data_IF_842161907070
#
_entry.id   IF_842161907070
#
_cell.length_a   1.000
_cell.length_b   1.000
_cell.length_c   1.000
_cell.angle_alpha   90.00
_cell.angle_beta   90.00
_cell.angle_gamma   90.00
#
_symmetry.space_group_name_H-M   'P 1'
#
loop_
_entity.id
_entity.type
_entity.pdbx_description
1 polymer ?
#
# COMPACT_ATOMS: atom_id res chain seq x y z
N UNK A 1 -88.18 -25.71 -40.37
CA UNK A 1 -87.73 -24.68 -39.62
C UNK A 1 -87.03 -24.33 -38.16
N UNK A 2 -85.80 -24.83 -38.53
CA UNK A 2 -84.82 -25.03 -37.06
C UNK A 2 -83.87 -23.87 -36.92
N UNK A 3 -84.38 -23.55 -35.58
CA UNK A 3 -83.64 -22.12 -34.89
C UNK A 3 -82.81 -23.05 -34.25
N UNK A 4 -81.35 -22.41 -34.55
CA UNK A 4 -79.97 -22.66 -33.70
C UNK A 4 -79.58 -21.39 -32.96
N UNK A 5 -79.88 -21.82 -31.32
CA UNK A 5 -79.36 -21.28 -30.28
C UNK A 5 -77.93 -21.40 -30.47
N UNK A 6 -77.04 -20.14 -30.14
CA UNK A 6 -75.53 -19.55 -29.95
C UNK A 6 -76.12 -19.26 -28.48
N UNK A 7 -75.18 -19.86 -27.86
CA UNK A 7 -74.80 -19.57 -26.25
C UNK A 7 -73.58 -18.65 -26.61
N UNK A 8 -73.19 -17.74 -26.02
CA UNK A 8 -72.17 -17.01 -25.84
C UNK A 8 -71.57 -17.41 -24.27
N UNK A 9 -70.52 -17.81 -24.17
CA UNK A 9 -69.71 -17.94 -22.70
C UNK A 9 -69.01 -16.79 -22.59
N UNK A 10 -69.07 -16.03 -21.79
CA UNK A 10 -68.35 -14.69 -21.41
C UNK A 10 -67.86 -15.18 -20.42
N UNK A 11 -66.19 -15.37 -21.01
CA UNK A 11 -64.84 -15.72 -20.11
C UNK A 11 -64.76 -14.92 -19.08
N UNK A 12 -64.56 -14.60 -17.96
CA UNK A 12 -63.97 -12.93 -17.06
C UNK A 12 -63.06 -13.25 -16.21
N UNK A 13 -62.04 -12.94 -16.70
CA UNK A 13 -60.37 -13.03 -16.60
C UNK A 13 -60.37 -12.18 -15.19
N UNK A 14 -60.60 -12.67 -14.41
CA UNK A 14 -59.49 -11.80 -12.58
C UNK A 14 -58.42 -11.79 -12.81
N UNK A 15 -57.97 -10.46 -13.35
CA UNK A 15 -56.09 -10.09 -13.10
C UNK A 15 -56.79 -9.56 -12.37
N UNK A 16 -55.43 -10.59 -10.90
CA UNK A 16 -55.16 -10.08 -9.20
C UNK A 16 -54.05 -9.66 -9.88
N UNK A 17 -53.57 -8.30 -9.67
CA UNK A 17 -52.62 -7.69 -9.43
C UNK A 17 -52.37 -7.85 -8.04
N UNK A 18 -51.23 -8.41 -7.91
CA UNK A 18 -50.39 -8.54 -6.96
C UNK A 18 -49.84 -7.45 -6.62
N UNK A 19 -50.20 -6.51 -5.51
CA UNK A 19 -48.80 -5.69 -5.60
C UNK A 19 -47.16 -6.34 -5.09
N UNK A 20 -46.36 -6.54 -5.99
CA UNK A 20 -45.13 -6.29 -5.37
C UNK A 20 -44.76 -5.45 -4.89
N UNK A 21 -44.67 -5.42 -3.48
CA UNK A 21 -43.70 -4.54 -2.97
C UNK A 21 -42.54 -5.03 -2.83
N UNK A 22 -41.84 -3.61 -3.65
CA UNK A 22 -40.39 -3.61 -3.70
C UNK A 22 -40.36 -3.05 -2.10
N UNK A 23 -39.54 -3.88 -0.93
CA UNK A 23 -39.22 -4.09 -0.03
C UNK A 23 -37.50 -3.45 -0.47
N UNK A 24 -37.29 -1.94 -0.79
CA UNK A 24 -36.18 -1.33 -0.81
C UNK A 24 -35.24 -1.34 0.66
N UNK A 25 -34.28 -2.35 0.62
CA UNK A 25 -33.55 -2.98 1.90
C UNK A 25 -33.08 -2.12 1.85
N UNK A 26 -32.95 -1.07 2.67
CA UNK A 26 -31.71 -0.05 2.66
C UNK A 26 -30.00 -0.76 2.21
N UNK A 27 -29.71 -0.87 1.96
CA UNK A 27 -28.42 -1.49 1.83
C UNK A 27 -27.65 -0.54 2.63
N UNK A 28 -27.15 -1.66 3.76
CA UNK A 28 -26.36 -0.83 4.99
C UNK A 28 -25.47 -0.96 4.44
N UNK A 29 -25.11 0.63 5.19
CA UNK A 29 -23.88 1.13 4.76
C UNK A 29 -22.55 -0.06 5.12
N UNK A 30 -21.31 -0.13 4.48
CA UNK A 30 -20.13 -0.44 4.73
C UNK A 30 -19.83 -0.19 6.43
N UNK A 31 -18.86 -1.53 7.21
CA UNK A 31 -18.49 -1.11 8.35
C UNK A 31 -16.87 -0.50 7.64
N UNK A 32 -16.82 0.77 7.76
CA UNK A 32 -15.03 0.81 7.81
C UNK A 32 -14.37 1.60 8.54
N UNK A 33 -12.88 0.92 9.11
CA UNK A 33 -12.61 1.26 10.43
C UNK A 33 -11.11 1.93 9.71
N UNK A 34 -10.97 3.25 10.60
CA UNK A 34 -9.61 4.23 9.92
C UNK A 34 -8.83 4.03 11.34
N UNK A 35 -7.55 3.63 10.53
CA UNK A 35 -6.33 3.55 11.57
C UNK A 35 -5.32 4.78 11.32
N UNK A 36 -5.53 5.50 12.34
CA UNK A 36 -4.45 6.70 12.26
C UNK A 36 -2.61 6.24 12.90
N UNK A 37 -1.61 7.20 12.36
CA UNK A 37 -0.48 6.96 12.25
C UNK A 37 0.23 8.18 12.16
N UNK A 38 -0.77 8.93 11.87
CA UNK A 38 -0.15 10.37 11.84
C UNK A 38 0.37 10.98 10.43
N UNK A 39 0.94 11.67 10.25
CA UNK A 39 1.71 12.05 9.01
C UNK A 39 1.01 13.71 8.90
N UNK A 40 0.58 14.32 7.61
CA UNK A 40 0.92 15.59 7.43
C UNK A 40 -0.88 16.19 7.20
N UNK A 41 -1.60 14.79 6.82
CA UNK A 41 -2.86 14.96 6.83
C UNK A 41 -3.85 15.26 8.08
N UNK A 42 -2.92 14.73 9.39
CA UNK A 42 -3.05 14.72 10.47
C UNK A 42 -2.47 16.28 10.88
N UNK A 43 -1.45 16.77 10.26
CA UNK A 43 -0.34 17.81 10.69
C UNK A 43 -1.44 19.69 10.45
N UNK A 44 -1.08 20.17 11.49
CA UNK A 44 -1.35 21.41 11.65
C UNK A 44 -0.22 22.43 11.45
N UNK A 45 -0.75 23.85 11.01
CA UNK A 45 0.31 25.12 10.83
C UNK A 45 -0.39 25.85 11.88
N UNK A 46 0.68 26.91 11.72
CA UNK A 46 0.02 27.97 12.63
C UNK A 46 -0.59 29.12 11.95
N UNK A 47 -0.80 29.03 10.42
CA UNK A 47 -1.58 29.86 9.60
C UNK A 47 -1.75 28.86 7.81
N UNK A 48 -2.99 29.01 7.42
CA UNK A 48 -2.90 28.57 6.31
C UNK A 48 -2.04 28.65 5.11
N UNK A 49 -1.02 29.48 4.97
CA UNK A 49 -0.04 30.06 4.26
C UNK A 49 1.55 29.71 4.62
N UNK A 50 1.35 29.41 5.90
CA UNK A 50 2.89 28.71 6.40
C UNK A 50 3.31 27.15 5.81
N UNK A 51 5.11 27.18 5.49
CA UNK A 51 4.72 25.67 5.15
C UNK A 51 5.39 25.12 5.99
N UNK A 52 5.52 25.48 7.12
CA UNK A 52 6.28 25.52 8.62
C UNK A 52 4.99 24.56 9.68
N UNK A 53 4.96 23.21 9.82
CA UNK A 53 3.28 21.97 10.27
C UNK A 53 4.26 20.98 11.56
N UNK A 54 3.10 21.19 11.94
CA UNK A 54 3.08 20.12 13.55
C UNK A 54 2.88 18.66 12.74
N UNK A 55 3.29 17.81 12.32
CA UNK A 55 2.49 16.08 12.00
C UNK A 55 2.24 15.70 13.27
N UNK A 56 0.99 15.26 12.47
CA UNK A 56 -0.33 14.25 13.73
C UNK A 56 -0.94 15.01 14.94
N UNK A 57 -0.92 16.62 14.48
CA UNK A 57 -1.83 17.17 15.69
C UNK A 57 -3.12 17.11 15.93
N UNK A 58 -4.02 16.51 15.06
CA UNK A 58 -4.75 16.69 14.69
C UNK A 58 -5.77 15.14 14.89
N UNK A 59 -6.52 15.00 15.80
CA UNK A 59 -7.14 13.27 16.06
C UNK A 59 -7.80 12.99 14.75
N UNK A 60 -8.45 11.68 14.81
CA UNK A 60 -8.80 11.28 13.56
C UNK A 60 -10.31 11.70 14.22
N UNK A 61 -11.34 11.40 14.98
CA UNK A 61 -12.27 11.87 14.99
C UNK A 61 -12.69 13.48 14.58
N UNK A 62 -11.72 14.43 14.76
CA UNK A 62 -11.80 15.53 14.46
C UNK A 62 -11.47 15.43 12.36
N UNK A 63 -10.23 14.91 12.27
CA UNK A 63 -10.26 14.64 10.75
C UNK A 63 -11.71 14.37 9.90
N UNK A 64 -12.36 13.67 10.76
CA UNK A 64 -14.01 12.62 10.21
C UNK A 64 -14.72 13.80 10.41
N UNK A 65 -15.17 14.41 11.31
CA UNK A 65 -15.99 15.60 11.21
C UNK A 65 -15.29 16.81 10.58
N UNK A 66 -14.25 16.96 9.95
CA UNK A 66 -14.30 17.85 8.94
C UNK A 66 -14.45 17.59 7.63
N UNK A 67 -14.59 16.40 7.18
CA UNK A 67 -14.95 16.04 5.79
C UNK A 67 -16.29 15.52 5.15
N UNK A 68 -17.13 16.58 5.10
CA UNK A 68 -18.58 16.75 5.00
C UNK A 68 -18.89 15.38 3.92
N UNK A 69 -20.07 15.24 3.72
CA UNK A 69 -20.66 13.92 3.36
C UNK A 69 -19.86 12.87 3.85
N UNK A 70 -18.98 12.48 4.74
CA UNK A 70 -18.24 11.07 4.49
C UNK A 70 -18.81 9.67 5.12
N UNK A 71 -19.81 10.27 6.08
CA UNK A 71 -20.28 9.59 6.84
C UNK A 71 -21.88 9.05 5.82
N UNK A 72 -21.68 9.28 4.78
CA UNK A 72 -22.87 9.15 3.36
C UNK A 72 -22.59 7.54 3.07
N UNK A 73 -21.13 7.66 2.94
CA UNK A 73 -20.24 6.69 2.29
C UNK A 73 -20.58 5.19 2.81
N UNK A 74 -20.26 5.40 4.30
CA UNK A 74 -20.04 4.72 5.40
C UNK A 74 -19.76 4.53 6.78
N UNK A 75 -20.02 3.30 7.64
CA UNK A 75 -20.14 3.59 9.15
C UNK A 75 -18.61 3.76 9.63
N UNK A 76 -18.26 4.54 10.11
CA UNK A 76 -16.90 4.88 10.61
C UNK A 76 -16.52 5.07 11.90
N UNK A 77 -15.77 4.38 12.44
CA UNK A 77 -14.91 4.19 13.16
C UNK A 77 -13.20 3.90 13.43
N UNK A 78 -12.56 5.15 14.31
CA UNK A 78 -11.87 5.40 14.22
C UNK A 78 -10.53 4.54 15.21
N UNK A 79 -9.39 4.60 14.93
CA UNK A 79 -8.83 3.87 15.82
C UNK A 79 -6.95 4.42 15.67
N UNK A 80 -6.52 5.00 17.02
CA UNK A 80 -5.03 5.71 16.65
C UNK A 80 -3.85 4.75 17.03
N UNK A 81 -3.15 4.41 15.87
CA UNK A 81 -1.97 3.44 16.20
C UNK A 81 -0.86 4.08 16.56
N UNK A 82 -0.51 5.01 16.13
CA UNK A 82 0.36 6.08 16.36
C UNK A 82 0.38 7.24 15.76
N UNK A 83 1.59 8.16 16.51
CA UNK A 83 0.89 9.58 16.41
C UNK A 83 2.27 10.71 16.06
N UNK A 84 3.04 9.67 14.74
CA UNK A 84 4.47 10.21 14.20
C UNK A 84 4.52 10.55 12.94
N UNK A 85 5.43 11.66 12.60
CA UNK A 85 5.73 11.75 10.91
C UNK A 85 6.21 10.77 10.08
N UNK A 86 5.73 10.63 8.93
CA UNK A 86 6.40 9.35 8.70
C UNK A 86 7.69 8.79 8.23
N UNK A 87 8.66 9.95 8.33
CA UNK A 87 10.00 9.90 8.78
C UNK A 87 10.39 8.67 9.69
N UNK A 88 10.03 9.53 11.16
CA UNK A 88 9.83 8.31 12.25
C UNK A 88 9.14 7.30 12.55
N UNK A 89 8.73 6.72 11.44
CA UNK A 89 7.84 5.42 11.04
C UNK A 89 8.58 4.17 11.52
N UNK A 90 8.45 3.85 12.11
CA UNK A 90 9.28 2.13 13.05
C UNK A 90 9.17 0.83 12.59
N UNK A 91 9.84 0.35 12.56
CA UNK A 91 9.53 -1.20 12.22
C UNK A 91 8.26 -1.71 13.06
N UNK A 92 8.52 -1.96 14.77
CA UNK A 92 7.44 -1.95 15.50
C UNK A 92 6.01 -1.39 14.76
N UNK A 93 6.10 -0.01 14.69
CA UNK A 93 4.79 0.29 14.33
C UNK A 93 4.28 -0.33 13.74
N UNK A 94 4.88 -0.53 12.31
CA UNK A 94 4.61 -1.26 11.16
C UNK A 94 4.11 -2.63 11.60
N UNK A 95 4.47 -3.14 12.20
CA UNK A 95 4.50 -4.85 13.15
C UNK A 95 3.02 -4.82 13.49
N UNK A 96 2.82 -3.54 14.75
CA UNK A 96 1.81 -3.81 15.31
C UNK A 96 0.62 -2.98 14.28
N UNK A 97 0.38 -2.36 13.51
CA UNK A 97 -0.03 -1.83 12.44
C UNK A 97 -0.99 -2.84 11.63
N UNK A 98 0.33 -4.01 11.39
CA UNK A 98 -0.10 -5.37 10.71
C UNK A 98 -0.78 -6.20 11.36
N UNK A 99 -1.03 -6.34 12.52
CA UNK A 99 -1.17 -7.32 13.02
C UNK A 99 -2.74 -6.69 13.69
N UNK A 100 -2.88 -5.36 13.93
CA UNK A 100 -4.16 -4.74 14.20
C UNK A 100 -4.99 -4.86 12.93
N UNK A 101 -4.58 -4.97 11.55
CA UNK A 101 -5.80 -4.66 10.67
C UNK A 101 -6.25 -6.27 10.40
N UNK A 102 -5.30 -6.96 10.50
CA UNK A 102 -5.55 -8.27 10.57
C UNK A 102 -6.30 -9.19 11.22
N UNK A 103 -6.31 -8.17 12.84
CA UNK A 103 -7.24 -8.85 13.59
C UNK A 103 -8.60 -8.15 13.16
N UNK A 104 -8.83 -6.93 12.93
CA UNK A 104 -9.64 -6.25 12.54
C UNK A 104 -10.47 -7.05 10.95
N UNK A 105 -9.99 -7.19 9.93
CA UNK A 105 -10.18 -7.79 8.60
C UNK A 105 -11.00 -8.98 8.91
N UNK A 106 -10.49 -10.17 10.24
CA UNK A 106 -11.01 -11.24 10.80
C UNK A 106 -12.25 -11.40 10.75
N UNK A 107 -13.12 -9.94 11.49
CA UNK A 107 -14.13 -9.73 12.08
C UNK A 107 -15.19 -9.56 10.73
N UNK A 108 -16.10 -10.24 11.20
CA UNK A 108 -17.47 -10.16 9.95
C UNK A 108 -18.01 -8.81 9.81
N UNK A 109 -18.25 -8.08 10.81
CA UNK A 109 -18.72 -6.75 11.27
C UNK A 109 -17.87 -5.23 10.17
N UNK A 110 -16.27 -5.70 9.96
CA UNK A 110 -15.38 -4.82 9.51
C UNK A 110 -15.40 -5.08 7.78
N UNK A 111 -15.80 -4.14 7.24
CA UNK A 111 -15.48 -4.27 5.56
C UNK A 111 -14.71 -3.89 4.78
N UNK A 112 -13.80 -3.19 5.63
CA UNK A 112 -12.74 -2.28 5.04
C UNK A 112 -11.47 -1.47 5.95
N UNK A 113 -10.63 -1.26 5.44
CA UNK A 113 -9.73 -0.48 6.38
C UNK A 113 -9.02 0.90 5.39
N UNK A 114 -9.07 1.84 6.19
CA UNK A 114 -8.41 3.35 5.80
C UNK A 114 -6.91 3.71 6.71
N UNK A 115 -6.42 3.39 5.86
CA UNK A 115 -4.76 4.16 6.73
C UNK A 115 -4.42 5.86 6.84
N UNK A 116 -4.71 6.75 7.53
CA UNK A 116 -4.05 8.02 7.76
C UNK A 116 -2.42 7.44 7.83
N UNK A 117 -1.89 8.36 6.91
CA UNK A 117 -0.18 8.21 7.12
C UNK A 117 0.75 9.51 6.64
N UNK A 118 1.56 9.59 6.69
CA UNK A 118 2.25 10.57 5.88
C UNK A 118 3.02 10.21 4.91
N UNK A 119 3.57 10.88 4.00
CA UNK A 119 3.65 10.87 2.75
C UNK A 119 5.31 10.23 2.60
N UNK A 120 5.89 10.25 3.21
CA UNK A 120 7.58 10.02 2.96
C UNK A 120 7.95 8.88 2.75
N UNK A 121 7.39 7.75 3.77
CA UNK A 121 7.56 6.66 3.95
C UNK A 121 6.22 5.45 3.69
N UNK A 122 5.34 6.13 3.22
CA UNK A 122 4.00 6.03 2.58
C UNK A 122 4.06 4.31 1.79
N UNK A 123 5.17 4.54 0.67
CA UNK A 123 5.46 3.40 -0.36
C UNK A 123 5.72 1.97 0.28
N UNK A 124 6.56 2.58 1.26
CA UNK A 124 7.29 1.09 1.98
C UNK A 124 6.24 0.78 3.15
N UNK A 125 5.06 1.13 4.11
CA UNK A 125 4.16 0.71 4.10
C UNK A 125 3.23 0.43 3.73
N UNK A 126 2.64 0.81 2.63
CA UNK A 126 1.74 0.31 2.20
C UNK A 126 2.25 -1.23 1.41
N UNK A 127 3.63 -1.47 0.49
CA UNK A 127 4.13 -2.64 0.30
C UNK A 127 4.50 -3.73 0.94
N UNK A 128 4.66 -2.99 2.37
CA UNK A 128 5.11 -4.27 3.56
C UNK A 128 3.47 -4.82 3.79
N UNK A 129 2.74 -4.01 4.06
CA UNK A 129 0.89 -4.41 4.41
C UNK A 129 0.51 -5.28 3.11
N UNK A 130 0.98 -4.92 2.01
CA UNK A 130 0.39 -5.37 0.63
C UNK A 130 1.20 -6.90 1.03
N UNK A 131 2.12 -7.12 1.63
CA UNK A 131 2.68 -8.81 1.64
C UNK A 131 2.23 -8.93 3.09
N UNK A 132 2.01 -8.65 3.99
CA UNK A 132 1.48 -9.49 5.25
C UNK A 132 0.30 -9.18 5.41
N UNK A 133 -0.95 -8.58 4.80
CA UNK A 133 -2.14 -8.74 5.23
C UNK A 133 -2.88 -9.71 4.66
N UNK A 134 -3.69 -10.63 5.50
CA UNK A 134 -4.02 -11.70 5.27
C UNK A 134 -5.94 -11.53 5.14
N UNK A 135 -6.23 -11.00 3.94
CA UNK A 135 -7.58 -10.79 3.74
C UNK A 135 -7.54 -10.31 2.34
N UNK A 136 -8.81 -10.52 1.65
CA UNK A 136 -9.61 -10.27 0.23
C UNK A 136 -10.33 -8.48 0.64
N UNK A 137 -10.29 -7.87 2.01
CA UNK A 137 -11.05 -6.99 1.92
C UNK A 137 -10.48 -5.82 1.55
N UNK A 138 -11.15 -4.63 1.07
CA UNK A 138 -9.99 -3.57 0.83
C UNK A 138 -9.04 -3.04 2.43
N UNK A 139 -7.83 -2.84 1.81
CA UNK A 139 -7.53 -2.25 3.03
C UNK A 139 -6.25 -0.85 2.06
N UNK A 140 -6.81 0.61 2.59
CA UNK A 140 -6.51 1.87 1.62
C UNK A 140 -5.85 2.68 2.42
N UNK A 141 -4.32 3.13 1.73
CA UNK A 141 -3.61 4.43 2.32
C UNK A 141 -4.17 5.39 2.00
N UNK A 142 -3.96 6.48 2.70
CA UNK A 142 -4.40 7.97 2.42
C UNK A 142 -3.35 8.89 3.41
N UNK A 143 -2.64 9.88 2.38
CA UNK A 143 -2.22 10.75 3.35
C UNK A 143 -2.69 12.71 2.67
N UNK A 144 -1.54 13.58 2.53
CA UNK A 144 -1.61 14.54 2.18
C UNK A 144 -0.12 15.32 1.96
N UNK A 145 -0.27 16.00 1.31
CA UNK A 145 0.74 17.12 0.77
C UNK A 145 1.04 18.27 1.44
N UNK A 146 -0.38 18.66 2.33
CA UNK A 146 -0.27 19.75 2.90
C UNK A 146 -1.23 19.60 3.81
N UNK A 147 -1.08 20.57 5.01
CA UNK A 147 -1.03 20.28 6.54
C UNK A 147 -2.79 20.73 5.90
N UNK A 148 -3.73 19.89 7.21
CA UNK A 148 -5.11 20.53 7.28
C UNK A 148 -5.81 21.58 7.41
N UNK A 149 -4.86 22.83 7.98
CA UNK A 149 -4.82 24.37 7.48
C UNK A 149 -4.62 24.83 6.72
N UNK A 150 -4.03 24.29 5.48
CA UNK A 150 -3.73 24.89 4.52
C UNK A 150 -4.62 25.21 3.68
N UNK A 151 -4.57 26.43 2.91
CA UNK A 151 -5.75 27.01 2.20
C UNK A 151 -5.96 26.31 1.41
N UNK A 152 -5.55 25.20 0.08
CA UNK A 152 -5.78 24.39 -0.72
C UNK A 152 -5.62 23.28 -0.25
N UNK A 153 -5.62 22.77 1.06
CA UNK A 153 -5.78 21.49 1.47
C UNK A 153 -6.46 20.16 1.00
N UNK A 154 -5.12 19.10 0.53
CA UNK A 154 -5.65 18.00 -0.43
C UNK A 154 -6.28 16.69 0.94
N UNK A 155 -5.81 16.83 2.06
CA UNK A 155 -6.11 15.83 2.55
C UNK A 155 -7.77 15.77 2.84
N UNK A 156 -8.54 16.49 3.57
CA UNK A 156 -9.97 16.49 2.91
C UNK A 156 -10.53 15.21 1.88
N UNK A 157 -10.34 15.32 0.57
CA UNK A 157 -10.61 14.91 -0.35
C UNK A 157 -10.39 13.93 -0.64
N UNK A 158 -8.55 13.64 -0.72
CA UNK A 158 -8.02 12.74 -0.65
C UNK A 158 -8.41 11.63 0.87
N UNK A 159 -9.12 11.82 1.72
CA UNK A 159 -9.36 11.07 2.91
C UNK A 159 -11.33 10.54 2.35
N UNK A 160 -11.50 11.40 2.13
CA UNK A 160 -13.10 11.10 1.41
C UNK A 160 -13.30 9.76 0.34
N UNK A 161 -12.10 9.89 -0.58
CA UNK A 161 -11.57 9.13 -1.69
C UNK A 161 -11.54 8.01 -1.60
N UNK A 162 -10.71 8.32 -0.35
CA UNK A 162 -10.19 6.93 0.14
C UNK A 162 -10.78 5.64 0.96
N UNK A 163 -11.81 6.73 1.80
CA UNK A 163 -13.14 6.16 2.33
C UNK A 163 -14.11 5.50 1.45
N UNK A 164 -14.39 6.07 0.45
CA UNK A 164 -15.36 5.56 -0.79
C UNK A 164 -14.50 4.66 -1.63
N UNK A 165 -13.34 4.24 -1.74
CA UNK A 165 -12.74 3.57 -2.56
C UNK A 165 -12.70 1.86 -1.53
N UNK A 166 -12.51 2.09 0.00
CA UNK A 166 -12.23 1.20 0.93
C UNK A 166 -14.23 0.63 1.08
N UNK A 167 -15.14 1.31 0.84
CA UNK A 167 -16.47 0.69 1.09
C UNK A 167 -16.62 0.15 -0.76
N UNK A 168 -15.99 0.30 -1.10
CA UNK A 168 -16.50 -0.51 -2.64
C UNK A 168 -15.67 -1.86 -2.83
N UNK A 169 -16.72 -2.34 -3.13
CA UNK A 169 -16.75 -4.36 -3.38
C UNK A 169 -15.94 -4.25 -4.43
N UNK A 170 -15.44 -3.28 -5.65
CA UNK A 170 -14.89 -4.15 -6.58
C UNK A 170 -13.05 -3.63 -5.88
N UNK A 171 -13.15 -2.87 -5.13
CA UNK A 171 -11.95 -2.89 -4.36
C UNK A 171 -11.10 -4.23 -3.83
N UNK A 172 -12.18 -4.98 -3.47
CA UNK A 172 -11.49 -6.21 -3.12
C UNK A 172 -10.78 -6.98 -3.85
N UNK A 173 -9.70 -7.86 -3.23
CA UNK A 173 -8.70 -8.87 -3.79
C UNK A 173 -7.72 -7.78 -4.95
N UNK A 174 -7.38 -6.62 -4.47
CA UNK A 174 -6.63 -5.77 -5.31
C UNK A 174 -5.38 -5.13 -4.67
N UNK A 175 -5.10 -5.58 -3.38
CA UNK A 175 -3.75 -5.84 -2.60
C UNK A 175 -4.16 -4.66 -1.83
N UNK A 176 -3.08 -3.65 -1.08
CA UNK A 176 -3.31 -2.42 -0.76
C UNK A 176 -3.26 -1.40 -1.55
N UNK A 177 -4.11 -0.62 -1.31
CA UNK A 177 -4.09 0.36 -2.36
C UNK A 177 -3.58 1.93 -1.52
N UNK A 178 -3.36 2.76 -2.35
CA UNK A 178 -2.96 3.87 -1.93
C UNK A 178 -3.84 4.97 -2.56
N UNK A 179 -4.78 6.28 -2.11
CA UNK A 179 -5.58 6.64 -2.93
C UNK A 179 -5.12 8.37 -2.19
N UNK A 180 -4.60 8.92 -3.22
CA UNK A 180 -4.03 10.38 -3.22
C UNK A 180 -3.76 10.84 -4.01
N UNK A 181 -4.82 12.57 -4.45
CA UNK A 181 -4.95 13.57 -5.32
C UNK A 181 -5.94 12.84 -6.52
N UNK A 182 -6.86 12.19 -6.31
CA UNK A 182 -7.61 11.25 -7.20
C UNK A 182 -7.35 10.22 -7.70
N UNK A 183 -6.28 9.55 -8.01
CA UNK A 183 -5.27 8.38 -8.41
C UNK A 183 -5.37 7.66 -7.41
N UNK A 184 -6.01 6.16 -7.73
CA UNK A 184 -5.42 4.58 -6.90
C UNK A 184 -4.75 4.41 -7.73
N UNK A 185 -3.50 4.20 -6.51
CA UNK A 185 -2.89 3.43 -6.78
C UNK A 185 -2.41 1.78 -6.32
N UNK A 186 -1.69 0.77 -6.28
CA UNK A 186 -1.10 -0.27 -6.33
C UNK A 186 0.20 0.02 -5.19
N UNK A 187 0.03 -0.60 -4.08
CA UNK A 187 1.32 -0.37 -3.16
C UNK A 187 2.53 -1.05 -3.94
N UNK A 188 2.34 -2.30 -4.94
CA UNK A 188 3.67 -2.70 -5.46
C UNK A 188 4.74 -1.19 -6.29
N UNK A 189 3.39 -0.72 -7.51
CA UNK A 189 4.12 0.03 -8.23
C UNK A 189 3.89 1.72 -8.10
N UNK A 190 3.54 2.19 -6.84
CA UNK A 190 3.78 3.56 -6.76
C UNK A 190 4.81 3.97 -6.05
N UNK A 191 5.47 5.14 -5.99
CA UNK A 191 6.71 5.62 -5.62
C UNK A 191 6.36 6.83 -5.61
N UNK A 192 6.79 7.84 -4.42
CA UNK A 192 6.67 9.28 -4.41
C UNK A 192 7.91 9.83 -5.01
N UNK A 193 7.34 10.52 -5.79
CA UNK A 193 8.90 10.89 -7.10
C UNK A 193 8.69 12.78 -7.25
N UNK A 194 7.56 13.38 -6.39
CA UNK A 194 7.96 15.19 -5.68
C UNK A 194 8.14 15.31 -4.56
N UNK A 195 8.84 16.27 -3.93
CA UNK A 195 9.05 16.25 -2.33
C UNK A 195 7.99 17.46 -2.27
N UNK A 196 7.12 17.97 -2.76
CA UNK A 196 6.52 18.88 -2.56
C UNK A 196 5.15 19.09 -3.31
N UNK A 197 5.05 18.57 -4.84
CA UNK A 197 3.64 18.75 -5.74
C UNK A 197 2.71 17.83 -4.91
N UNK A 198 1.56 18.39 -5.08
CA UNK A 198 -0.04 17.20 -4.44
C UNK A 198 0.32 16.26 -5.26
N UNK A 199 0.13 16.37 -6.59
CA UNK A 199 0.56 15.38 -7.38
C UNK A 199 2.23 14.18 -7.13
N UNK A 200 2.30 13.78 -6.28
CA UNK A 200 3.58 13.25 -5.83
C UNK A 200 4.02 11.58 -6.20
N UNK A 201 2.59 11.60 -6.06
CA UNK A 201 2.96 9.95 -6.18
C UNK A 201 2.37 9.50 -7.57
N UNK A 202 2.99 8.48 -8.27
CA UNK A 202 3.14 7.70 -9.49
C UNK A 202 3.17 6.44 -9.57
N UNK A 203 2.80 5.68 -10.34
CA UNK A 203 3.25 4.32 -11.04
C UNK A 203 3.91 4.56 -12.18
N UNK A 204 5.06 4.74 -12.39
CA UNK A 204 5.48 5.18 -13.40
C UNK A 204 5.89 3.54 -14.55
N UNK A 205 5.74 2.37 -14.16
CA UNK A 205 5.92 1.10 -14.56
C UNK A 205 4.66 0.43 -15.50
N UNK A 206 3.27 0.95 -14.53
CA UNK A 206 2.49 -0.40 -14.48
C UNK A 206 1.30 0.21 -14.04
N UNK A 207 1.18 1.60 -14.34
CA UNK A 207 0.02 2.62 -14.38
C UNK A 207 -0.99 2.26 -13.21
N UNK A 208 -1.68 3.12 -13.14
CA UNK A 208 -2.58 3.32 -11.76
C UNK A 208 -3.41 2.12 -11.99
N UNK A 209 -4.40 1.62 -10.46
CA UNK A 209 -5.36 0.90 -10.73
C UNK A 209 -6.57 1.31 -10.96
N UNK A 210 -6.70 2.97 -10.93
CA UNK A 210 -7.67 3.53 -11.05
C UNK A 210 -8.01 4.66 -10.91
N UNK A 211 -9.04 5.30 -11.13
CA UNK A 211 -9.37 7.14 -10.55
C UNK A 211 -10.51 6.85 -9.34
N UNK A 212 -10.56 7.82 -8.56
CA UNK A 212 -11.23 8.31 -7.56
C UNK A 212 -11.63 9.59 -7.57
N UNK A 213 -13.22 9.90 -7.80
CA UNK A 213 -13.47 11.51 -8.00
C UNK A 213 -14.41 12.04 -7.47
N UNK A 214 -14.35 13.01 -6.13
CA UNK A 214 -15.04 13.08 -5.55
C UNK A 214 -16.76 11.77 -4.94
N UNK A 215 -15.81 10.58 -4.43
CA UNK A 215 -16.20 9.49 -4.48
C UNK A 215 -16.72 8.36 -5.13
N UNK A 216 -16.47 8.81 -6.85
CA UNK A 216 -16.94 7.71 -7.60
C UNK A 216 -15.65 6.90 -8.07
N UNK A 217 -15.81 5.80 -8.14
CA UNK A 217 -14.38 4.64 -7.96
C UNK A 217 -14.74 4.26 -9.90
N UNK A 218 -13.44 4.40 -10.83
CA UNK A 218 -12.91 3.57 -11.69
C UNK A 218 -11.87 2.97 -11.80
N UNK A 219 -12.25 1.60 -11.38
CA UNK A 219 -11.24 0.54 -11.45
C UNK A 219 -10.68 -0.25 -13.15
N UNK A 220 -9.75 0.04 -13.48
CA UNK A 220 -9.59 -0.30 -14.87
C UNK A 220 -8.18 -1.55 -14.71
N UNK A 221 -7.75 -1.19 -13.38
CA UNK A 221 -6.14 -2.42 -14.12
C UNK A 221 -6.68 -3.27 -12.41
N UNK A 222 -5.92 -4.28 -12.28
CA UNK A 222 -5.76 -5.36 -11.23
C UNK A 222 -4.38 -5.62 -11.17
N UNK A 223 -3.95 -5.39 -10.18
CA UNK A 223 -1.86 -5.99 -9.87
C UNK A 223 -2.41 -7.23 -9.88
N UNK A 224 -1.01 -7.89 -10.40
CA UNK A 224 -1.17 -9.39 -11.01
C UNK A 224 0.13 -9.98 -10.19
N UNK A 225 0.83 -9.40 -9.13
CA UNK A 225 1.93 -9.94 -7.85
C UNK A 225 1.06 -10.24 -6.96
N UNK A 226 1.71 -11.52 -6.53
CA UNK A 226 0.84 -12.07 -5.31
C UNK A 226 1.37 -10.96 -4.19
N UNK A 227 0.10 -10.75 -3.30
CA UNK A 227 -0.28 -10.09 -2.43
C UNK A 227 -1.50 -10.75 -1.58
N UNK A 228 -1.37 -9.75 -0.56
CA UNK A 228 -2.20 -10.57 0.97
C UNK A 228 -2.62 -11.63 0.87
N UNK A 229 -3.87 -12.22 0.99
CA UNK A 229 -4.00 -13.78 0.71
C UNK A 229 -3.05 -14.36 -0.21
N UNK A 230 -2.44 -14.35 -0.97
CA UNK A 230 -1.99 -14.97 -2.10
C UNK A 230 -0.38 -14.78 -1.65
N UNK A 231 0.16 -14.37 -0.34
CA UNK A 231 1.13 -13.94 0.11
C UNK A 231 1.50 -14.68 1.03
N UNK A 232 2.97 -15.44 0.82
CA UNK A 232 3.49 -16.36 1.84
C UNK A 232 3.96 -15.90 3.32
N UNK A 233 4.47 -14.38 3.05
CA UNK A 233 4.91 -13.71 4.17
C UNK A 233 3.87 -13.36 5.32
N UNK A 234 3.92 -14.13 6.44
CA UNK A 234 3.56 -13.63 7.36
C UNK A 234 4.16 -13.16 9.02
N UNK A 235 3.52 -12.42 9.56
CA UNK A 235 4.36 -11.56 10.95
C UNK A 235 3.44 -11.68 11.81
N UNK A 236 2.63 -12.57 11.69
CA UNK A 236 1.84 -12.89 13.28
C UNK A 236 2.87 -12.96 14.19
N UNK A 237 3.09 -13.73 14.38
CA UNK A 237 4.52 -14.85 15.05
C UNK A 237 5.82 -13.83 15.53
N UNK A 238 5.68 -12.94 14.54
CA UNK A 238 7.12 -12.15 14.36
C UNK A 238 7.05 -10.71 15.65
N UNK A 239 7.54 -11.14 16.40
CA UNK A 239 8.44 -9.85 17.06
C UNK A 239 9.52 -8.56 16.85
N UNK A 240 10.39 -9.30 16.16
CA UNK A 240 11.24 -8.32 15.86
C UNK A 240 11.92 -8.79 14.12
N UNK A 241 11.58 -7.50 12.78
CA UNK A 241 12.21 -7.96 11.69
C UNK A 241 14.35 -7.95 12.10
N UNK A 242 14.50 -8.45 11.02
CA UNK A 242 15.86 -8.60 10.81
C UNK A 242 16.46 -7.43 10.36
N UNK A 243 17.41 -7.05 11.06
CA UNK A 243 18.20 -5.54 10.27
C UNK A 243 18.85 -6.05 8.44
N UNK A 244 17.89 -4.75 8.12
CA UNK A 244 18.60 -4.47 6.60
C UNK A 244 19.14 -3.69 6.19
N UNK A 245 20.01 -3.15 5.74
CA UNK A 245 20.59 -1.51 5.53
C UNK A 245 20.41 -1.41 3.53
N UNK A 246 19.86 -0.02 3.30
CA UNK A 246 20.27 0.18 1.98
C UNK A 246 21.44 1.27 2.04
N UNK A 247 22.22 1.05 1.30
CA UNK A 247 23.22 1.29 0.79
C UNK A 247 23.21 2.24 -0.47
N UNK A 248 23.36 3.87 -0.68
CA UNK A 248 23.23 4.11 -2.08
C UNK A 248 24.79 4.23 -2.23
N UNK A 249 24.65 3.57 -3.90
CA UNK A 249 25.97 3.72 -4.80
C UNK A 249 25.98 5.29 -5.52
N UNK A 250 27.56 5.95 -5.81
CA UNK A 250 27.70 7.14 -6.19
C UNK A 250 29.42 7.08 -6.87
N UNK A 251 29.43 8.09 -7.54
CA UNK A 251 31.02 7.88 -7.94
C UNK A 251 31.99 7.69 -6.77
N UNK A 252 33.25 7.04 -6.92
CA UNK A 252 34.06 6.40 -5.97
C UNK A 252 32.96 6.06 -4.45
N UNK A 253 32.14 5.21 -4.26
CA UNK A 253 31.58 4.59 -3.55
C UNK A 253 32.70 3.89 -2.64
N UNK A 254 32.55 4.18 -1.03
CA UNK A 254 33.40 3.79 -0.46
C UNK A 254 32.90 2.29 0.13
N UNK A 255 33.70 1.12 -0.04
CA UNK A 255 33.56 -0.11 0.22
C UNK A 255 33.42 -0.37 1.63
N UNK A 256 34.08 0.41 2.61
CA UNK A 256 33.94 0.19 3.69
C UNK A 256 32.40 0.48 4.46
N UNK A 257 31.71 1.32 4.27
CA UNK A 257 30.02 1.22 4.10
C UNK A 257 29.12 0.03 4.14
N UNK A 258 29.74 -0.86 3.34
CA UNK A 258 29.12 -2.11 3.38
C UNK A 258 29.99 -3.41 5.05
N UNK A 259 31.29 -2.83 4.83
CA UNK A 259 31.64 -3.68 5.94
C UNK A 259 31.04 -3.33 7.09
N UNK A 260 30.78 -2.12 7.31
CA UNK A 260 30.56 -1.27 8.75
C UNK A 260 29.04 -1.65 8.93
N UNK A 261 28.18 -2.40 7.95
CA UNK A 261 26.72 -2.30 8.24
C UNK A 261 26.93 -4.08 8.39
N UNK A 262 28.08 -4.56 7.62
CA UNK A 262 28.43 -6.37 8.50
C UNK A 262 28.50 -6.14 9.86
N UNK A 263 29.65 -4.99 9.87
CA UNK A 263 30.07 -5.07 11.78
C UNK A 263 28.93 -4.98 12.98
N UNK A 264 27.32 -4.02 12.36
CA UNK A 264 26.56 -3.38 12.78
C UNK A 264 25.65 -4.30 12.70
N UNK A 265 25.67 -5.77 12.42
CA UNK A 265 24.90 -7.02 12.66
C UNK A 265 23.92 -6.90 11.45
N UNK A 266 24.18 -6.00 10.46
CA UNK A 266 23.05 -6.19 8.90
C UNK A 266 23.10 -8.04 8.37
N UNK A 267 21.96 -8.09 8.65
CA UNK A 267 21.72 -9.54 7.55
C UNK A 267 21.41 -9.62 6.13
N UNK A 268 21.13 -8.23 5.74
CA UNK A 268 20.97 -8.35 4.33
C UNK A 268 21.47 -6.49 3.69
N UNK A 269 22.08 -6.69 2.75
CA UNK A 269 22.57 -5.00 2.49
C UNK A 269 21.52 -4.83 0.75
N UNK A 270 20.54 -3.92 0.51
CA UNK A 270 20.10 -3.63 -0.46
C UNK A 270 21.08 -2.08 -0.88
N UNK A 271 21.77 -2.64 -2.24
CA UNK A 271 22.26 -1.39 -2.86
C UNK A 271 21.70 -0.74 -3.85
N UNK A 272 21.28 0.59 -3.22
CA UNK A 272 20.55 1.11 -4.41
C UNK A 272 21.79 1.92 -5.29
N UNK A 273 21.74 0.95 -6.63
CA UNK A 273 23.24 0.46 -7.46
C UNK A 273 23.07 2.05 -8.69
N UNK A 274 24.28 2.37 -9.11
CA UNK A 274 23.78 3.18 -10.25
C UNK A 274 23.16 2.71 -11.58
N UNK A 275 22.92 2.68 -12.66
CA UNK A 275 22.02 2.19 -13.59
C UNK A 275 21.55 0.88 -13.84
N UNK A 276 21.92 -0.33 -14.09
CA UNK A 276 21.34 -1.73 -13.98
C UNK A 276 21.83 -2.20 -12.24
N UNK A 277 21.69 -1.74 -11.19
CA UNK A 277 22.04 -1.82 -10.06
C UNK A 277 23.19 -2.09 -9.84
N UNK A 278 24.48 -1.26 -10.79
CA UNK A 278 25.90 -1.57 -10.47
C UNK A 278 26.63 -0.38 -9.07
N UNK A 279 27.95 -1.36 -8.88
CA UNK A 279 28.69 -0.40 -8.28
C UNK A 279 30.07 -0.36 -9.09
N UNK A 280 30.92 0.09 -7.90
CA UNK A 280 32.27 0.22 -8.20
C UNK A 280 32.95 -1.15 -7.92
N UNK A 281 34.09 -1.44 -8.53
CA UNK A 281 35.10 -2.44 -8.41
C UNK A 281 34.97 -2.83 -6.81
N UNK A 282 35.78 -1.66 -5.77
CA UNK A 282 36.21 -1.86 -4.91
C UNK A 282 34.80 -2.00 -3.72
N UNK A 283 33.47 -1.95 -3.85
CA UNK A 283 32.28 -1.71 -3.06
C UNK A 283 31.68 -3.44 -3.94
N UNK A 284 31.67 -3.74 -5.08
CA UNK A 284 31.41 -4.97 -5.46
C UNK A 284 32.34 -6.38 -4.95
N UNK A 285 33.62 -5.82 -4.92
CA UNK A 285 34.53 -6.94 -4.19
C UNK A 285 33.70 -6.94 -2.48
N UNK A 286 33.77 -5.85 -1.95
CA UNK A 286 33.31 -5.88 -0.51
C UNK A 286 31.84 -7.22 -0.26
N UNK A 287 31.23 -6.37 -1.37
CA UNK A 287 29.27 -6.89 -1.02
C UNK A 287 29.72 -8.71 -1.22
N UNK A 288 30.78 -9.06 -2.20
CA UNK A 288 31.35 -10.26 -2.31
C UNK A 288 31.34 -11.33 -1.17
N UNK A 289 32.43 -10.63 -0.14
CA UNK A 289 32.85 -10.82 1.21
C UNK A 289 31.87 -10.53 2.08
N UNK A 290 30.91 -9.78 1.81
CA UNK A 290 29.78 -9.83 3.10
C UNK A 290 28.87 -10.90 2.71
N UNK A 291 28.61 -11.07 1.34
CA UNK A 291 27.62 -12.56 0.72
C UNK A 291 28.41 -13.78 1.17
N UNK A 292 29.66 -13.74 1.29
CA UNK A 292 30.28 -14.66 1.88
C UNK A 292 30.21 -15.36 3.02
N UNK A 293 30.05 -14.17 4.15
CA UNK A 293 29.70 -14.01 5.40
C UNK A 293 28.25 -14.71 5.89
N UNK A 294 27.41 -14.76 4.96
CA UNK A 294 26.20 -15.20 5.47
C UNK A 294 25.16 -13.98 5.08
N UNK A 295 25.19 -12.84 5.01
CA UNK A 295 24.57 -11.30 4.37
C UNK A 295 24.18 -11.62 2.78
N UNK A 296 22.83 -11.19 2.91
CA UNK A 296 22.11 -11.63 1.76
C UNK A 296 22.50 -9.92 0.91
N UNK A 297 23.06 -10.09 -0.60
CA UNK A 297 23.28 -8.76 -0.70
C UNK A 297 22.20 -8.98 -2.19
N UNK A 298 21.29 -7.54 -2.31
CA UNK A 298 20.45 -7.12 -3.44
C UNK A 298 20.98 -5.91 -4.69
N UNK A 299 21.07 -6.43 -5.03
CA UNK A 299 21.67 -5.24 -6.25
C UNK A 299 19.94 -4.67 -6.97
N UNK A 300 19.67 -3.57 -6.08
CA UNK A 300 18.08 -2.55 -7.08
C UNK A 300 19.06 -1.32 -7.36
N UNK A 301 18.29 -0.29 -7.71
CA UNK A 301 18.46 0.73 -8.47
C UNK A 301 18.27 2.22 -7.87
N UNK A 302 18.76 3.06 -8.30
CA UNK A 302 18.64 4.10 -7.80
C UNK A 302 17.79 5.04 -9.02
N UNK A 303 18.15 4.30 -9.80
CA UNK A 303 16.67 5.02 -11.24
C UNK A 303 15.36 4.67 -11.28
N UNK A 304 14.33 4.96 -11.21
CA UNK A 304 13.20 5.42 -10.52
C UNK A 304 12.21 4.50 -11.07
N UNK A 305 12.88 4.19 -12.55
CA UNK A 305 12.13 3.25 -13.31
C UNK A 305 13.19 2.33 -13.85
N UNK A 306 12.14 0.97 -14.54
CA UNK A 306 13.36 -0.03 -14.83
C UNK A 306 13.39 -1.39 -14.14
N UNK A 307 13.65 -2.22 -14.47
CA UNK A 307 14.32 -3.84 -13.97
C UNK A 307 15.84 -3.72 -13.91
N UNK A 308 16.27 -3.81 -12.69
CA UNK A 308 17.14 -4.53 -12.37
C UNK A 308 17.39 -6.10 -13.16
N UNK A 309 18.56 -6.69 -14.17
CA UNK A 309 18.37 -7.42 -14.40
C UNK A 309 19.02 -8.45 -13.93
N UNK A 310 19.39 -10.07 -13.90
CA UNK A 310 19.96 -10.76 -13.36
C UNK A 310 20.97 -10.88 -14.04
N UNK A 311 22.37 -11.15 -13.69
CA UNK A 311 23.55 -12.17 -14.59
C UNK A 311 23.49 -10.89 -16.00
N UNK A 312 23.25 -9.60 -15.61
CA UNK A 312 23.41 -8.69 -17.09
C UNK A 312 24.83 -8.63 -16.81
N UNK A 313 25.30 -7.60 -16.07
CA UNK A 313 26.47 -7.14 -16.06
C UNK A 313 27.03 -7.90 -14.76
N UNK A 314 26.99 -8.28 -13.91
CA UNK A 314 27.12 -8.36 -12.48
C UNK A 314 27.07 -10.06 -12.68
N UNK A 315 27.77 -11.04 -12.26
CA UNK A 315 27.26 -12.39 -12.23
C UNK A 315 27.09 -12.82 -11.48
N UNK A 316 25.33 -12.54 -10.90
CA UNK A 316 24.97 -13.21 -9.52
C UNK A 316 24.68 -14.43 -9.05
N UNK A 317 24.97 -15.28 -10.05
CA UNK A 317 25.44 -16.66 -9.76
C UNK A 317 26.30 -16.63 -8.74
N UNK A 318 27.42 -16.36 -9.70
CA UNK A 318 28.35 -16.49 -9.29
C UNK A 318 29.03 -16.20 -7.52
N UNK A 319 28.86 -14.65 -7.57
CA UNK A 319 28.97 -13.31 -5.95
C UNK A 319 27.62 -14.06 -4.93
N UNK A 320 26.30 -14.84 -5.36
CA UNK A 320 25.29 -15.19 -4.46
C UNK A 320 24.59 -13.66 -4.49
N UNK A 321 24.27 -13.15 -5.23
CA UNK A 321 23.33 -11.96 -5.42
C UNK A 321 21.89 -12.71 -5.56
N UNK A 322 21.13 -11.28 -5.06
CA UNK A 322 19.84 -10.91 -5.58
C UNK A 322 19.34 -9.78 -6.52
N UNK A 323 19.48 -10.09 -7.44
CA UNK A 323 18.57 -8.72 -8.62
C UNK A 323 16.99 -8.53 -8.02
N UNK A 324 16.96 -6.90 -7.63
CA UNK A 324 15.77 -6.83 -7.18
C UNK A 324 14.36 -6.63 -8.52
N UNK A 325 14.89 -7.11 -9.31
CA UNK A 325 13.51 -6.76 -10.64
C UNK A 325 13.09 -5.45 -10.90
N UNK A 326 11.72 -5.00 -10.39
CA UNK A 326 11.09 -3.83 -10.93
C UNK A 326 11.47 -3.36 -9.24
N UNK A 327 11.91 -4.09 -8.10
CA UNK A 327 11.60 -3.17 -6.65
C UNK A 327 12.74 -2.00 -6.62
N UNK A 328 12.10 -0.61 -6.36
CA UNK A 328 13.19 -0.03 -5.94
C UNK A 328 14.08 -0.08 -4.68
N UNK A 329 14.89 0.21 -4.36
CA UNK A 329 15.83 -0.03 -3.16
C UNK A 329 14.84 0.34 -1.76
N UNK A 330 14.28 0.98 -1.58
CA UNK A 330 13.24 0.75 -0.18
C UNK A 330 12.14 -0.34 -0.23
N UNK A 331 11.88 -0.82 -1.17
CA UNK A 331 10.85 -2.09 -1.19
C UNK A 331 11.44 -3.50 -1.30
N UNK A 332 12.90 -3.46 -2.17
CA UNK A 332 13.69 -4.32 -1.94
C UNK A 332 13.63 -4.54 -0.44
N UNK A 333 14.33 -3.73 0.36
CA UNK A 333 14.52 -3.85 1.88
C UNK A 333 13.50 -4.48 2.53
N UNK A 334 12.36 -4.05 2.54
CA UNK A 334 10.76 -4.31 3.09
C UNK A 334 11.00 -6.40 2.71
N UNK A 335 10.80 -6.48 1.40
CA UNK A 335 10.67 -7.71 0.72
C UNK A 335 11.45 -8.64 1.64
N UNK A 336 13.51 -8.37 1.58
CA UNK A 336 14.08 -8.84 1.69
C UNK A 336 14.06 -8.81 3.62
N UNK A 337 14.00 -8.00 4.18
CA UNK A 337 13.46 -8.46 5.63
C UNK A 337 12.55 -9.41 5.85
N UNK A 338 11.34 -9.39 5.62
CA UNK A 338 10.42 -10.27 5.39
C UNK A 338 10.67 -12.09 4.66
N UNK A 339 11.58 -11.68 3.17
CA UNK A 339 12.33 -12.87 3.46
C UNK A 339 13.55 -13.45 4.29
N UNK A 340 14.09 -12.31 5.17
CA UNK A 340 15.26 -13.29 6.02
C UNK A 340 14.17 -13.57 7.73
N UNK A 341 12.94 -13.38 7.96
CA UNK A 341 12.44 -13.99 9.32
C UNK A 341 12.54 -15.82 9.19
N UNK A 342 12.55 -16.42 8.03
CA UNK A 342 12.88 -17.73 7.85
C UNK A 342 14.06 -17.94 7.11
N UNK A 343 15.34 -18.64 7.85
CA UNK A 343 16.16 -19.14 6.94
C UNK A 343 16.05 -19.48 4.84
N UNK A 344 16.80 -18.68 3.96
CA UNK A 344 16.55 -19.15 2.99
C UNK A 344 17.78 -18.79 1.98
N UNK A 345 18.05 -19.41 1.54
CA UNK A 345 18.88 -19.41 -0.13
C UNK A 345 18.88 -18.28 -0.89
N UNK A 346 19.62 -17.65 -1.14
CA UNK A 346 19.73 -16.18 -2.41
C UNK A 346 19.23 -17.04 -3.20
N UNK A 347 18.80 -17.96 -3.49
CA UNK A 347 17.99 -18.51 -4.84
C UNK A 347 16.30 -18.46 -4.66
N UNK A 348 16.25 -18.91 -3.63
CA UNK A 348 14.59 -18.62 -2.94
C UNK A 348 14.45 -17.80 -2.82
N UNK A 349 15.12 -16.62 -2.38
CA UNK A 349 15.02 -14.93 -1.77
C UNK A 349 14.65 -14.46 -3.26
N UNK A 350 15.77 -14.58 -4.42
CA UNK A 350 15.30 -14.37 -6.12
C UNK A 350 14.10 -14.54 -6.32
N UNK A 351 13.75 -15.70 -6.33
CA UNK A 351 12.23 -15.76 -6.51
C UNK A 351 10.96 -15.44 -5.99
N UNK A 352 11.82 -14.88 -4.57
CA UNK A 352 10.54 -14.02 -3.95
C UNK A 352 10.42 -12.64 -5.08
N UNK A 353 11.54 -12.26 -5.35
CA UNK A 353 11.41 -10.93 -6.09
C UNK A 353 11.27 -11.05 -7.39
N UNK A 354 10.89 -12.30 -8.17
CA UNK A 354 10.15 -12.60 -9.29
C UNK A 354 8.96 -12.76 -9.01
N UNK A 355 8.26 -12.71 -7.51
CA UNK A 355 6.90 -13.22 -7.34
C UNK A 355 5.85 -12.17 -6.53
N UNK A 356 6.84 -11.12 -6.25
CA UNK A 356 6.05 -9.82 -5.26
C UNK A 356 6.59 -8.95 -5.78
#
# INVERSE_FOLDING_TARGET
MRAKHRISLLLTIFLSFGSFRYSTAQDKKPNITILATGGTIAGAAASGTQAAYTSGAVMIDAMVAAVPGIKDLATIKGEQISNVGSQDMTLDIMLTLAKRINALLAQQDVDGIVITHGTDTMEETAFFLNLVVKSDKPVVMVGSMRPSTAVSADGPLNLFDAVAVAADPNAKRRGVLVVMNDWIHGAHSLTKTSTTAVQTFMSPLRGLVGVSTYGKNDFYNTPHWKHTTGSEMDVANVTKLPRVDILYAYDDMAPDLIDASVANGAKGIVIAGVGNGNMNKASLEAAARAAKKGVVIVRSSRVVTGAVGRNVEVNDDEMNFVASDELNPQKSRILLMLALVKPRTAAEIQNLFYTY
#
